data_IF_510318774432
#
_entry.id   IF_510318774432
#
_cell.length_a   1.000
_cell.length_b   1.000
_cell.length_c   1.000
_cell.angle_alpha   90.00
_cell.angle_beta   90.00
_cell.angle_gamma   90.00
#
_symmetry.space_group_name_H-M   'P 1'
#
loop_
_entity.id
_entity.type
_entity.pdbx_description
1 polymer ?
#
# COMPACT_ATOMS: atom_id res chain seq x y z
N UNK A 1 -36.34 26.24 21.77
CA UNK A 1 -35.32 26.29 22.18
C UNK A 1 -34.73 26.31 23.25
N UNK A 2 -34.95 25.02 23.84
CA UNK A 2 -34.10 25.06 25.17
C UNK A 2 -33.44 23.93 25.11
N UNK A 3 -32.66 23.01 24.25
CA UNK A 3 -32.05 22.13 24.16
C UNK A 3 -31.03 22.43 24.14
N UNK A 4 -30.33 23.25 23.58
CA UNK A 4 -28.24 23.65 23.70
C UNK A 4 -28.04 24.00 25.16
N UNK A 5 -28.63 24.13 26.02
CA UNK A 5 -27.31 24.43 27.00
C UNK A 5 -27.12 23.33 27.92
N UNK A 6 -28.16 22.20 27.81
CA UNK A 6 -27.40 21.10 28.65
C UNK A 6 -26.53 20.39 27.91
N UNK A 7 -26.37 20.10 26.95
CA UNK A 7 -25.46 19.86 25.88
C UNK A 7 -23.70 20.28 26.23
N UNK A 8 -24.14 21.84 26.44
CA UNK A 8 -22.59 22.36 26.42
C UNK A 8 -22.43 22.26 28.27
N UNK A 9 -23.10 22.13 28.84
CA UNK A 9 -22.70 21.98 30.54
C UNK A 9 -21.74 20.87 30.96
N UNK A 10 -22.48 19.67 29.95
CA UNK A 10 -21.48 18.23 30.06
C UNK A 10 -20.19 18.63 29.65
N UNK A 11 -19.83 18.88 28.25
CA UNK A 11 -18.31 19.35 27.98
C UNK A 11 -18.12 19.91 29.20
N UNK A 12 -18.76 21.60 29.44
CA UNK A 12 -18.08 22.39 30.57
C UNK A 12 -17.36 21.55 31.92
N UNK A 13 -18.55 20.63 32.49
CA UNK A 13 -17.88 19.60 32.92
C UNK A 13 -16.95 18.54 33.47
N UNK A 14 -15.98 17.93 32.01
CA UNK A 14 -15.32 17.50 31.56
C UNK A 14 -13.93 17.91 32.17
N UNK A 15 -13.78 19.13 32.72
CA UNK A 15 -12.44 19.65 33.37
C UNK A 15 -12.25 19.32 34.10
N UNK A 16 -11.94 17.63 34.59
CA UNK A 16 -11.28 16.72 35.22
C UNK A 16 -10.00 16.40 34.29
N UNK A 17 -9.13 17.45 35.27
CA UNK A 17 -7.46 17.06 34.19
C UNK A 17 -6.98 15.53 34.75
N UNK A 18 -7.37 15.08 33.63
CA UNK A 18 -7.01 13.72 33.48
C UNK A 18 -5.42 14.02 33.28
N UNK A 19 -4.37 14.37 33.84
CA UNK A 19 -3.04 13.89 33.35
C UNK A 19 -2.87 12.59 33.52
N UNK A 20 -2.72 12.33 32.33
CA UNK A 20 -2.27 10.88 31.35
C UNK A 20 -0.93 11.31 31.89
N UNK A 21 -0.16 10.98 32.73
CA UNK A 21 0.88 10.86 32.93
C UNK A 21 1.51 9.74 31.68
N UNK A 22 1.91 9.90 30.41
CA UNK A 22 2.49 8.47 30.09
C UNK A 22 4.07 8.35 30.52
N UNK A 23 3.96 7.66 32.12
CA UNK A 23 5.74 6.93 32.07
C UNK A 23 6.24 6.23 31.16
N UNK A 24 6.99 6.24 30.71
CA UNK A 24 7.90 5.58 29.57
C UNK A 24 8.22 4.73 30.91
N UNK A 25 8.23 3.41 30.85
CA UNK A 25 9.21 2.58 31.52
C UNK A 25 10.52 2.48 31.46
N UNK A 26 11.24 3.22 31.98
CA UNK A 26 13.02 3.28 31.86
C UNK A 26 13.21 1.55 31.70
N UNK A 27 14.03 1.39 31.17
CA UNK A 27 14.75 0.07 30.68
C UNK A 27 16.05 0.50 30.40
N UNK A 28 16.57 -0.42 30.99
CA UNK A 28 18.15 -1.31 31.07
C UNK A 28 18.26 -1.56 29.69
N UNK A 29 17.27 -2.42 29.00
CA UNK A 29 18.13 -2.92 27.47
C UNK A 29 17.13 -2.02 26.33
N UNK A 30 17.59 -0.75 25.96
CA UNK A 30 16.69 0.15 24.60
C UNK A 30 16.37 -0.97 23.11
N UNK A 31 17.38 -1.88 23.04
CA UNK A 31 17.67 -3.03 22.16
C UNK A 31 16.24 -3.41 22.42
N UNK A 32 15.96 -4.44 23.45
CA UNK A 32 14.53 -5.05 23.41
C UNK A 32 13.11 -4.36 24.18
N UNK A 33 13.28 -3.06 23.79
CA UNK A 33 11.92 -1.89 23.99
C UNK A 33 11.44 -1.71 22.88
N UNK A 34 10.51 -2.71 22.43
CA UNK A 34 9.63 -2.55 21.49
C UNK A 34 9.15 -1.28 21.42
N UNK A 35 8.45 -0.74 20.54
CA UNK A 35 7.79 0.56 20.17
C UNK A 35 6.54 0.21 19.32
N UNK A 36 7.05 -0.20 18.81
CA UNK A 36 6.29 -0.50 17.01
C UNK A 36 6.76 -2.00 17.00
N UNK A 37 5.70 -2.83 17.01
CA UNK A 37 5.87 -4.55 16.81
C UNK A 37 5.34 -4.61 15.40
N UNK A 38 4.73 -3.70 14.74
CA UNK A 38 4.87 -4.53 13.32
C UNK A 38 5.82 -4.30 12.20
N UNK A 39 6.68 -3.38 12.69
CA UNK A 39 7.86 -2.87 12.26
C UNK A 39 8.93 -3.12 12.95
N UNK A 40 9.20 -3.62 13.49
CA UNK A 40 10.23 -3.92 14.97
C UNK A 40 10.95 -2.67 15.16
N UNK A 41 10.42 -1.26 15.31
CA UNK A 41 11.21 -0.48 15.68
C UNK A 41 11.27 -0.39 17.25
N UNK A 42 12.79 0.02 17.65
CA UNK A 42 12.67 -0.22 19.28
C UNK A 42 13.10 1.21 19.70
N UNK A 43 13.15 1.50 20.99
CA UNK A 43 13.72 2.65 21.60
C UNK A 43 15.28 3.30 21.13
N UNK A 44 16.01 2.12 20.97
CA UNK A 44 17.33 2.25 20.25
C UNK A 44 17.08 2.87 18.90
N UNK A 45 16.57 2.43 18.47
CA UNK A 45 16.16 3.03 16.84
C UNK A 45 15.61 4.70 17.29
N UNK A 46 15.37 4.68 17.88
CA UNK A 46 14.59 6.33 18.10
C UNK A 46 15.86 7.20 18.78
N UNK A 47 16.58 6.67 19.72
CA UNK A 47 18.06 7.70 20.21
C UNK A 47 18.60 7.59 18.90
N UNK A 48 19.05 6.19 18.27
CA UNK A 48 20.02 6.91 16.87
C UNK A 48 19.31 7.33 16.40
N UNK A 49 18.47 7.80 15.45
CA UNK A 49 17.76 8.39 14.57
C UNK A 49 17.81 10.14 15.45
N UNK A 50 17.82 10.52 17.09
CA UNK A 50 18.44 11.63 17.39
C UNK A 50 19.59 11.75 17.23
N UNK A 51 20.34 10.92 17.51
CA UNK A 51 21.82 11.40 17.61
C UNK A 51 22.22 11.76 16.13
N UNK A 52 21.80 11.19 15.04
CA UNK A 52 21.50 11.64 13.50
C UNK A 52 21.07 12.89 13.23
N UNK A 53 20.72 13.38 14.03
CA UNK A 53 20.37 15.22 13.78
C UNK A 53 18.80 15.22 13.04
N UNK A 54 17.69 13.41 13.24
CA UNK A 54 16.50 13.76 12.85
C UNK A 54 15.45 14.00 14.12
N UNK A 55 15.51 15.28 14.38
CA UNK A 55 14.60 15.59 15.38
C UNK A 55 13.30 15.97 15.35
N UNK A 56 12.63 15.61 14.47
CA UNK A 56 11.20 15.89 13.93
C UNK A 56 10.76 14.47 13.79
N UNK A 57 9.66 14.67 14.88
CA UNK A 57 8.73 13.51 14.51
C UNK A 57 8.48 12.64 13.02
N UNK A 58 7.93 13.76 12.31
CA UNK A 58 8.05 12.70 10.74
C UNK A 58 9.34 12.28 10.17
N UNK A 59 10.66 13.02 10.35
CA UNK A 59 11.57 12.36 10.24
C UNK A 59 12.15 11.22 10.70
N UNK A 60 11.96 11.31 11.99
CA UNK A 60 11.71 9.96 12.88
C UNK A 60 10.84 9.03 12.03
N UNK A 61 9.85 9.14 11.96
CA UNK A 61 8.73 8.41 11.55
C UNK A 61 9.30 7.45 9.92
N UNK A 62 9.78 8.36 9.39
CA UNK A 62 10.63 8.19 7.85
C UNK A 62 11.91 7.24 8.03
N UNK A 63 12.44 7.65 8.86
CA UNK A 63 13.86 7.11 9.18
C UNK A 63 14.17 5.40 9.67
N UNK A 64 12.75 5.33 10.63
CA UNK A 64 12.50 4.25 11.27
C UNK A 64 11.64 3.35 11.21
N UNK A 65 10.67 3.80 10.36
CA UNK A 65 9.89 3.15 9.95
C UNK A 65 8.23 3.35 10.74
N UNK A 66 8.55 4.03 11.75
CA UNK A 66 8.05 4.31 12.66
C UNK A 66 6.14 4.22 12.56
N UNK A 67 5.09 3.69 12.60
CA UNK A 67 3.85 3.78 12.88
C UNK A 67 3.28 3.92 11.21
N UNK A 68 4.40 3.11 10.44
CA UNK A 68 4.47 3.51 8.44
C UNK A 68 3.30 2.25 8.39
N UNK A 69 3.07 1.15 9.03
CA UNK A 69 2.60 -0.11 9.00
C UNK A 69 0.98 -0.07 8.34
N UNK A 70 0.18 -1.03 8.81
CA UNK A 70 -0.86 -1.22 8.29
C UNK A 70 -1.99 -0.66 9.59
N UNK A 71 -1.93 0.08 10.60
CA UNK A 71 -2.44 -0.04 11.65
C UNK A 71 -2.52 2.20 11.48
N UNK A 72 -0.80 2.49 10.88
CA UNK A 72 -0.67 3.73 10.49
C UNK A 72 -0.32 4.57 12.22
N UNK A 73 0.11 3.36 12.82
CA UNK A 73 0.46 4.01 14.41
C UNK A 73 -0.21 4.25 15.22
N UNK A 74 -1.52 3.86 15.39
CA UNK A 74 -2.62 4.06 15.83
C UNK A 74 -2.25 3.42 17.73
N UNK A 75 -1.09 2.17 17.52
CA UNK A 75 -0.89 1.63 18.75
C UNK A 75 1.14 2.13 19.12
N UNK A 76 1.38 2.70 18.12
CA UNK A 76 2.98 2.84 18.56
C UNK A 76 3.52 4.54 18.72
N UNK A 77 2.91 5.71 17.35
CA UNK A 77 3.19 6.77 17.52
C UNK A 77 3.04 7.55 18.99
N UNK A 78 2.02 7.12 19.93
CA UNK A 78 2.10 8.06 21.52
C UNK A 78 3.08 7.57 22.03
N UNK A 79 3.54 6.59 21.74
CA UNK A 79 5.16 6.12 22.89
C UNK A 79 6.30 6.66 21.71
N UNK A 80 6.17 6.52 20.25
CA UNK A 80 7.25 7.10 19.66
C UNK A 80 7.47 8.98 20.07
N UNK A 81 6.41 9.33 20.19
CA UNK A 81 6.05 11.06 20.64
C UNK A 81 6.93 11.11 22.35
N UNK A 82 6.50 10.39 22.37
CA UNK A 82 6.62 10.37 24.05
C UNK A 82 8.24 10.50 24.27
N UNK A 83 8.65 9.24 23.46
CA UNK A 83 10.36 9.02 23.44
C UNK A 83 10.87 10.08 23.27
N UNK A 84 10.88 10.51 22.10
CA UNK A 84 11.28 11.43 21.39
C UNK A 84 11.30 12.80 22.46
N UNK A 85 10.24 13.43 22.77
CA UNK A 85 9.92 14.43 23.87
C UNK A 85 10.96 14.04 24.80
N UNK A 86 11.13 12.89 25.43
CA UNK A 86 12.22 12.39 26.64
C UNK A 86 13.27 12.90 25.92
N UNK A 87 14.02 12.85 25.09
CA UNK A 87 15.68 13.19 24.29
C UNK A 87 15.52 14.54 24.16
N UNK A 88 14.46 15.16 23.83
CA UNK A 88 14.35 16.61 23.36
C UNK A 88 14.30 17.41 24.68
N UNK A 89 13.73 16.56 26.32
CA UNK A 89 13.89 17.59 27.16
C UNK A 89 12.63 18.19 27.19
N UNK A 90 11.39 17.86 26.30
CA UNK A 90 10.47 19.08 25.95
C UNK A 90 9.06 17.85 26.53
N UNK A 91 7.79 18.70 26.50
CA UNK A 91 6.46 17.59 26.74
C UNK A 91 6.42 17.37 25.47
N UNK A 92 5.23 16.09 25.50
CA UNK A 92 4.84 15.42 24.28
C UNK A 92 3.84 16.26 23.38
N UNK A 93 3.30 17.05 24.22
CA UNK A 93 2.26 18.76 22.79
C UNK A 93 3.26 19.52 22.36
N UNK A 94 4.78 19.55 22.68
CA UNK A 94 5.23 20.18 21.81
C UNK A 94 5.96 19.59 20.84
N UNK A 95 6.40 18.16 20.87
CA UNK A 95 6.96 17.53 19.75
C UNK A 95 6.29 17.24 18.39
N UNK A 96 5.47 18.32 18.56
CA UNK A 96 4.39 17.64 17.19
C UNK A 96 3.80 16.34 17.33
N UNK A 97 3.07 16.32 16.17
CA UNK A 97 2.34 14.94 15.66
C UNK A 97 2.65 14.71 14.09
N UNK A 98 2.76 12.75 13.94
CA UNK A 98 3.12 12.17 12.49
C UNK A 98 1.66 12.37 11.96
N UNK A 99 1.39 12.87 10.70
CA UNK A 99 0.61 12.60 9.67
C UNK A 99 0.67 10.61 9.25
N UNK A 100 -0.90 10.51 9.49
CA UNK A 100 -1.08 9.10 8.80
C UNK A 100 -1.23 9.16 7.22
N UNK A 101 -0.68 8.18 6.06
CA UNK A 101 -1.27 8.32 4.60
C UNK A 101 -2.46 7.03 4.84
N UNK A 102 -3.30 7.93 3.75
CA UNK A 102 -4.25 6.89 3.25
C UNK A 102 -4.28 5.52 2.66
N UNK A 103 -5.00 4.36 3.30
CA UNK A 103 -6.00 4.48 3.92
C UNK A 103 -6.14 4.64 5.39
N UNK A 104 -6.41 5.12 6.43
CA UNK A 104 -5.75 5.36 7.36
C UNK A 104 -6.68 3.82 8.22
N UNK A 105 -7.80 3.88 7.59
CA UNK A 105 -8.91 2.87 8.11
C UNK A 105 -8.87 1.79 7.09
N UNK A 106 -8.62 0.01 7.23
CA UNK A 106 -8.44 -0.72 6.28
C UNK A 106 -9.77 -0.87 5.32
N UNK A 107 -9.50 -0.37 4.16
CA UNK A 107 -10.59 -0.81 2.99
C UNK A 107 -10.10 -2.20 1.94
N UNK A 108 -12.26 -2.50 2.32
CA UNK A 108 -12.07 -3.65 1.72
C UNK A 108 -11.88 -3.34 0.31
N UNK A 109 -11.00 -4.44 -0.17
CA UNK A 109 -10.35 -4.52 -2.01
C UNK A 109 -11.88 -4.19 -2.66
N UNK A 110 -12.79 -4.48 -3.09
CA UNK A 110 -14.44 -4.86 -3.41
C UNK A 110 -14.81 -3.46 -3.24
N UNK A 111 -14.21 -2.60 -1.99
CA UNK A 111 -14.77 -1.41 -1.98
C UNK A 111 -13.76 -0.19 -3.58
N UNK A 112 -12.78 -0.29 -3.74
CA UNK A 112 -11.87 -0.41 -5.20
C UNK A 112 -12.18 -1.24 -6.05
N UNK A 113 -13.19 -1.84 -6.17
CA UNK A 113 -13.64 -2.71 -7.90
C UNK A 113 -14.93 -1.80 -8.88
N UNK A 114 -15.33 -0.72 -7.67
CA UNK A 114 -16.80 -0.06 -8.18
C UNK A 114 -17.42 -1.30 -9.39
N UNK A 115 -17.70 -0.88 -10.56
CA UNK A 115 -18.50 -1.29 -11.64
C UNK A 115 -17.34 -2.33 -11.67
N UNK A 116 -16.06 -2.90 -11.81
CA UNK A 116 -15.87 -3.76 -12.56
C UNK A 116 -15.47 -5.07 -11.17
N UNK A 117 -17.06 -5.58 -11.25
CA UNK A 117 -17.72 -6.63 -10.72
C UNK A 117 -17.74 -8.00 -11.72
N UNK A 118 -17.37 -9.29 -11.06
CA UNK A 118 -18.93 -9.92 -12.01
C UNK A 118 -17.63 -10.61 -13.36
N UNK A 119 -18.35 -10.10 -14.11
CA UNK A 119 -17.62 -10.72 -15.52
C UNK A 119 -17.27 -9.31 -15.72
N UNK A 120 -17.09 -8.30 -15.43
CA UNK A 120 -16.56 -6.66 -15.50
C UNK A 120 -14.96 -6.89 -14.52
N UNK A 121 -14.63 -7.25 -13.58
CA UNK A 121 -13.56 -7.79 -12.84
C UNK A 121 -12.54 -7.63 -13.88
N UNK A 122 -12.70 -9.11 -14.67
CA UNK A 122 -11.62 -8.99 -15.82
C UNK A 122 -11.76 -9.41 -17.60
N UNK A 123 -12.75 -8.30 -17.98
CA UNK A 123 -13.36 -8.62 -18.91
C UNK A 123 -12.18 -8.66 -20.65
N UNK A 124 -12.67 -10.08 -21.18
CA UNK A 124 -11.73 -10.25 -22.06
C UNK A 124 -12.13 -9.14 -23.27
N UNK A 125 -11.15 -8.65 -24.09
CA UNK A 125 -10.97 -7.78 -24.69
C UNK A 125 -10.75 -8.83 -25.83
N UNK A 126 -11.63 -8.16 -27.36
CA UNK A 126 -11.41 -8.50 -28.65
C UNK A 126 -10.64 -7.93 -29.44
N UNK A 127 -9.72 -7.92 -30.26
CA UNK A 127 -9.05 -7.23 -31.62
C UNK A 127 -9.93 -7.10 -32.63
N UNK A 128 -9.92 -5.86 -33.59
CA UNK A 128 -10.92 -6.15 -34.74
C UNK A 128 -10.44 -6.84 -35.23
N UNK A 129 -9.95 -7.50 -35.32
CA UNK A 129 -9.66 -8.56 -36.73
C UNK A 129 -9.78 -10.53 -36.19
N UNK A 130 -10.10 -10.44 -34.89
CA UNK A 130 -10.59 -11.69 -33.73
C UNK A 130 -11.10 -12.77 -35.09
N UNK A 131 -12.31 -11.77 -34.86
CA UNK A 131 -13.27 -12.99 -35.74
C UNK A 131 -12.56 -12.98 -37.15
N UNK A 132 -11.59 -12.44 -37.56
CA UNK A 132 -10.84 -13.17 -38.91
C UNK A 132 -9.64 -14.21 -38.60
N UNK A 133 -9.11 -13.78 -37.66
CA UNK A 133 -8.07 -14.76 -36.98
C UNK A 133 -8.41 -16.01 -36.33
N UNK A 134 -9.61 -15.98 -36.13
CA UNK A 134 -10.60 -17.12 -35.45
C UNK A 134 -11.03 -18.30 -36.45
N UNK A 135 -11.59 -17.76 -37.51
CA UNK A 135 -11.46 -18.24 -38.95
C UNK A 135 -11.03 -19.33 -39.56
N UNK A 136 -9.12 -18.29 -39.10
CA UNK A 136 -8.59 -18.92 -39.64
C UNK A 136 -7.50 -20.28 -38.58
N UNK A 137 -8.33 -20.34 -37.68
CA UNK A 137 -7.90 -21.46 -36.85
C UNK A 137 -6.74 -20.70 -35.70
N UNK A 138 -6.42 -19.26 -35.77
CA UNK A 138 -5.71 -19.06 -34.93
C UNK A 138 -5.62 -19.12 -33.45
N UNK A 139 -4.47 -19.73 -32.82
CA UNK A 139 -4.70 -20.01 -31.29
C UNK A 139 -4.21 -18.73 -30.36
N UNK A 140 -5.19 -18.49 -29.14
CA UNK A 140 -4.91 -16.79 -29.05
C UNK A 140 -3.92 -17.03 -27.38
N UNK A 141 -3.41 -15.77 -26.81
CA UNK A 141 -2.95 -15.77 -26.03
C UNK A 141 -3.64 -13.95 -24.84
N UNK A 142 -3.67 -14.30 -23.84
CA UNK A 142 -3.94 -13.51 -23.15
C UNK A 142 -2.49 -12.28 -23.35
N UNK A 143 -3.06 -11.21 -23.37
CA UNK A 143 -1.94 -9.94 -23.31
C UNK A 143 -2.43 -9.02 -22.47
N UNK A 144 -2.56 -8.81 -21.19
CA UNK A 144 -3.28 -7.88 -20.25
C UNK A 144 -4.92 -8.73 -20.54
N UNK A 145 -5.64 -7.54 -21.03
CA UNK A 145 -6.98 -7.98 -20.85
C UNK A 145 -7.29 -8.45 -22.61
N UNK A 146 -6.54 -8.29 -23.11
CA UNK A 146 -6.70 -8.29 -24.39
C UNK A 146 -6.28 -10.15 -25.12
N UNK A 147 -7.59 -10.59 -25.79
CA UNK A 147 -6.84 -12.07 -26.39
C UNK A 147 -6.43 -11.74 -27.87
N UNK A 148 -5.31 -11.58 -28.14
CA UNK A 148 -4.58 -11.92 -29.26
C UNK A 148 -4.16 -13.21 -30.28
N UNK A 149 -4.20 -13.28 -31.06
CA UNK A 149 -3.95 -14.27 -32.15
C UNK A 149 -2.13 -14.13 -31.92
N UNK A 150 -1.58 -15.03 -31.41
CA UNK A 150 -0.32 -15.90 -31.34
C UNK A 150 0.35 -15.92 -32.64
N UNK A 151 -0.45 -16.94 -32.88
CA UNK A 151 -0.03 -18.09 -34.58
C UNK A 151 -1.07 -18.39 -35.04
N UNK A 152 -0.88 -19.09 -36.27
CA UNK A 152 -2.23 -19.47 -37.23
C UNK A 152 -1.48 -20.93 -37.17
N UNK A 153 -2.23 -22.04 -36.75
CA UNK A 153 -1.53 -23.48 -37.57
C UNK A 153 -1.99 -23.68 -39.00
N UNK A 154 -1.23 -24.39 -39.67
CA UNK A 154 -1.65 -25.21 -40.89
C UNK A 154 -2.09 -27.02 -40.41
N UNK A 155 -2.16 -27.08 -41.49
CA UNK A 155 -2.59 -29.10 -41.75
C UNK A 155 -1.22 -29.54 -41.29
N UNK A 156 -1.51 -30.44 -40.47
CA UNK A 156 -0.68 -31.00 -39.88
C UNK A 156 0.75 -30.40 -38.66
N UNK A 157 0.37 -29.24 -38.17
CA UNK A 157 1.02 -28.09 -37.64
C UNK A 157 0.45 -28.32 -36.03
N UNK A 158 1.49 -28.69 -35.06
CA UNK A 158 0.73 -29.14 -33.52
C UNK A 158 1.57 -28.76 -32.48
N UNK A 159 2.43 -27.66 -33.25
CA UNK A 159 3.13 -26.63 -32.26
C UNK A 159 3.98 -25.34 -33.04
N UNK A 160 3.36 -24.37 -32.09
CA UNK A 160 3.67 -23.14 -32.75
C UNK A 160 5.07 -23.00 -33.79
N UNK A 161 6.03 -23.54 -33.29
CA UNK A 161 7.61 -23.50 -33.93
C UNK A 161 7.44 -23.49 -35.02
N UNK A 162 6.88 -24.87 -35.45
CA UNK A 162 6.03 -24.87 -37.00
C UNK A 162 5.53 -24.30 -38.04
N UNK A 163 4.74 -23.31 -37.24
CA UNK A 163 4.00 -22.45 -37.41
C UNK A 163 5.04 -20.54 -37.93
N UNK A 164 5.99 -20.80 -37.04
CA UNK A 164 6.94 -19.69 -36.77
C UNK A 164 8.03 -19.89 -38.08
N UNK A 165 8.36 -20.95 -38.25
CA UNK A 165 9.55 -21.45 -38.85
C UNK A 165 8.97 -21.57 -40.71
N UNK A 166 7.19 -21.75 -40.70
CA UNK A 166 7.02 -21.55 -42.08
C UNK A 166 7.07 -19.62 -42.39
N UNK A 167 6.22 -19.18 -41.59
CA UNK A 167 6.21 -18.09 -41.73
C UNK A 167 7.23 -17.84 -42.09
N UNK A 168 8.25 -17.42 -41.12
CA UNK A 168 9.27 -17.15 -41.29
C UNK A 168 10.52 -17.36 -42.98
N UNK A 169 9.98 -18.61 -43.21
CA UNK A 169 10.62 -18.96 -44.67
C UNK A 169 9.68 -18.17 -45.58
N UNK A 170 8.63 -18.18 -45.36
CA UNK A 170 7.72 -17.31 -46.06
C UNK A 170 8.27 -16.08 -46.86
N UNK A 171 8.47 -15.06 -45.42
CA UNK A 171 8.52 -14.26 -45.58
C UNK A 171 10.00 -13.65 -46.02
N UNK A 172 10.86 -14.59 -46.23
CA UNK A 172 12.02 -14.57 -47.00
C UNK A 172 12.01 -14.66 -48.34
N UNK A 173 10.85 -15.87 -49.00
CA UNK A 173 11.17 -16.34 -50.17
C UNK A 173 10.00 -15.18 -50.83
N UNK A 174 9.19 -14.46 -50.36
CA UNK A 174 7.89 -14.17 -51.11
C UNK A 174 8.05 -12.47 -50.60
N UNK A 175 6.91 -11.71 -51.20
CA UNK A 175 6.33 -10.27 -50.21
C UNK A 175 5.69 -10.63 -48.75
N UNK A 176 6.09 -10.63 -47.98
CA UNK A 176 5.37 -10.34 -46.39
C UNK A 176 4.49 -9.12 -46.23
N UNK A 177 3.47 -9.22 -45.99
CA UNK A 177 3.01 -7.83 -45.05
C UNK A 177 2.74 -8.00 -43.31
N UNK A 178 3.71 -7.34 -42.74
CA UNK A 178 3.57 -7.58 -41.36
C UNK A 178 2.82 -6.20 -40.87
#
# INVERSE_FOLDING_TARGET
LQSSSAASDVYKRQKEQYSCSLDLVSTSDPSNSFIDLQNDVTQKDIELSFKEGFKSVEHLKRYSTLGMATDQGKTSNILGLASMAKLKGTNISEVGTTIFRPPYVPVAISAFAGRSRGKDFRPTRLTPSHNVASKRNAVFVETGNWLRAQWFPEKGETFWRQSVDREVLQTRNFVGIC
#
